data_IF_384322140543
#
_entry.id   IF_384322140543
#
_cell.length_a   1.000
_cell.length_b   1.000
_cell.length_c   1.000
_cell.angle_alpha   90.00
_cell.angle_beta   90.00
_cell.angle_gamma   90.00
#
_symmetry.space_group_name_H-M   'P 1'
#
loop_
_entity.id
_entity.type
_entity.pdbx_description
1 polymer ?
#
# COMPACT_ATOMS: atom_id res chain seq x y z
N UNK A 1 5.03 3.96 -26.85
CA UNK A 1 5.34 4.53 -25.06
C UNK A 1 4.31 4.27 -23.93
N UNK A 2 3.18 4.03 -24.36
CA UNK A 2 2.24 4.08 -23.20
C UNK A 2 2.24 2.51 -21.87
N UNK A 3 2.85 1.40 -22.90
CA UNK A 3 2.88 -0.24 -21.83
C UNK A 3 4.00 -0.08 -20.51
N UNK A 4 4.80 0.99 -20.69
CA UNK A 4 5.98 1.58 -19.62
C UNK A 4 6.03 2.13 -18.70
N UNK A 5 4.86 3.24 -19.08
CA UNK A 5 4.00 4.30 -17.95
C UNK A 5 2.81 3.72 -17.27
N UNK A 6 2.14 2.65 -17.53
CA UNK A 6 1.10 2.02 -16.73
C UNK A 6 1.91 0.75 -15.82
N UNK A 7 3.19 0.24 -16.24
CA UNK A 7 4.18 -0.85 -15.78
C UNK A 7 4.64 -0.20 -14.50
N UNK A 8 5.17 0.94 -15.07
CA UNK A 8 5.99 1.93 -13.57
C UNK A 8 4.83 2.12 -12.52
N UNK A 9 3.59 2.53 -13.36
CA UNK A 9 2.47 3.34 -12.38
C UNK A 9 2.29 1.97 -11.20
N UNK A 10 1.93 -0.01 -12.28
CA UNK A 10 1.46 -0.42 -11.60
C UNK A 10 2.43 -0.84 -10.72
N UNK A 11 3.62 -0.92 -10.38
CA UNK A 11 4.99 -1.25 -10.06
C UNK A 11 5.11 0.05 -8.40
N UNK A 12 4.69 0.95 -8.66
CA UNK A 12 5.09 2.42 -7.93
C UNK A 12 3.44 1.67 -6.80
N UNK A 13 2.40 0.98 -7.42
CA UNK A 13 1.32 1.10 -6.88
C UNK A 13 1.79 -0.52 -5.39
N UNK A 14 2.26 -1.05 -6.37
CA UNK A 14 2.38 -2.27 -5.49
C UNK A 14 3.01 -2.14 -4.81
N UNK A 15 4.87 -1.55 -4.54
CA UNK A 15 5.39 -1.31 -3.33
C UNK A 15 5.18 -0.41 -2.21
N UNK A 16 4.26 0.42 -2.84
CA UNK A 16 2.75 0.80 -1.83
C UNK A 16 2.09 0.22 -0.69
N UNK A 17 1.26 -0.51 -1.69
CA UNK A 17 0.72 -1.92 -1.05
C UNK A 17 1.57 -3.13 0.18
N UNK A 18 2.93 -3.07 -0.13
CA UNK A 18 3.56 -3.40 0.30
C UNK A 18 4.17 -3.07 1.37
N UNK A 19 4.29 -1.84 1.37
CA UNK A 19 4.22 -0.96 2.36
C UNK A 19 3.41 -0.85 3.49
N UNK A 20 2.42 -0.58 2.92
CA UNK A 20 0.88 -1.03 3.63
C UNK A 20 0.93 -2.33 4.69
N UNK A 21 1.20 -3.20 3.48
CA UNK A 21 1.14 -4.56 4.59
C UNK A 21 2.41 -5.03 5.57
N UNK A 22 3.78 -4.05 5.02
CA UNK A 22 4.56 -4.07 6.62
C UNK A 22 4.05 -3.15 8.04
N UNK A 23 3.43 -2.72 7.28
CA UNK A 23 3.01 -1.56 8.48
C UNK A 23 1.66 -2.41 9.53
N UNK A 24 0.52 -3.19 8.35
CA UNK A 24 -0.40 -4.21 9.03
C UNK A 24 0.61 -5.34 9.80
N UNK A 25 1.34 -5.70 9.50
CA UNK A 25 1.77 -6.95 9.81
C UNK A 25 2.54 -7.07 11.49
N UNK A 26 3.70 -5.45 11.25
CA UNK A 26 4.72 -5.08 12.21
C UNK A 26 4.32 -4.45 12.93
N UNK A 27 3.16 -3.15 12.68
CA UNK A 27 3.16 -2.27 13.33
C UNK A 27 3.37 -0.73 12.98
N UNK A 28 4.49 -0.92 12.08
CA UNK A 28 5.57 0.34 11.86
C UNK A 28 5.51 0.88 10.83
N UNK A 29 5.21 2.47 10.56
CA UNK A 29 5.22 3.15 9.66
C UNK A 29 6.45 3.62 8.92
N UNK A 30 6.45 4.29 7.75
CA UNK A 30 7.70 4.41 6.91
C UNK A 30 7.70 5.75 7.81
N UNK A 31 8.57 6.39 8.00
CA UNK A 31 8.85 7.54 8.98
C UNK A 31 8.69 9.10 8.23
N UNK A 32 8.14 9.47 7.42
CA UNK A 32 7.58 10.39 7.11
C UNK A 32 8.03 11.59 7.43
N UNK A 33 8.39 11.75 8.80
CA UNK A 33 8.23 12.96 9.60
C UNK A 33 9.68 13.28 9.45
N UNK A 34 11.07 12.35 9.01
CA UNK A 34 12.42 13.09 8.82
C UNK A 34 12.45 13.63 7.53
N UNK A 35 11.28 13.30 6.46
CA UNK A 35 11.47 14.29 5.37
C UNK A 35 11.30 15.90 6.15
N UNK A 36 12.10 17.19 5.58
CA UNK A 36 12.23 18.37 6.51
C UNK A 36 10.83 19.40 5.20
N UNK A 37 10.77 18.64 4.32
CA UNK A 37 9.96 19.49 3.19
C UNK A 37 8.55 18.64 3.64
N UNK A 38 7.44 20.05 3.73
CA UNK A 38 6.27 20.10 3.91
C UNK A 38 5.86 18.94 2.39
N UNK A 39 5.78 19.37 1.84
CA UNK A 39 5.57 19.14 0.31
C UNK A 39 5.32 17.39 -0.03
N UNK A 40 7.20 17.72 0.45
CA UNK A 40 7.60 15.76 0.02
C UNK A 40 6.72 14.75 0.93
N UNK A 41 6.56 15.74 2.19
CA UNK A 41 5.71 14.70 3.05
C UNK A 41 4.65 14.35 3.13
N UNK A 42 4.09 15.49 2.42
CA UNK A 42 2.12 15.16 1.97
C UNK A 42 2.30 14.32 0.88
N UNK A 43 3.21 14.24 -0.30
CA UNK A 43 3.25 13.37 -1.42
C UNK A 43 3.43 11.93 -1.12
N UNK A 44 4.33 11.73 0.07
CA UNK A 44 4.44 10.08 0.83
C UNK A 44 3.55 9.98 1.20
N UNK A 45 2.66 11.13 2.41
CA UNK A 45 1.63 10.40 3.22
C UNK A 45 0.47 10.14 2.07
N UNK A 46 0.23 11.03 0.69
CA UNK A 46 -0.96 10.28 0.07
C UNK A 46 -0.11 9.22 -0.51
N UNK A 47 0.65 9.08 -1.27
CA UNK A 47 1.30 7.99 -1.53
C UNK A 47 1.12 6.61 -0.86
N UNK A 48 1.64 6.67 0.01
CA UNK A 48 1.38 5.44 1.58
C UNK A 48 -0.29 5.05 1.64
N UNK A 49 -1.07 6.19 1.48
CA UNK A 49 -2.35 6.44 1.94
C UNK A 49 -3.00 5.30 0.40
N UNK A 50 -2.36 6.06 -0.57
CA UNK A 50 -2.90 5.09 -1.60
C UNK A 50 -2.81 3.17 -1.35
N UNK A 51 -1.76 3.11 -0.75
CA UNK A 51 -1.33 1.22 -0.70
C UNK A 51 -1.91 1.13 0.62
N UNK A 52 -2.49 1.92 1.11
CA UNK A 52 -3.20 1.37 2.69
C UNK A 52 -4.89 1.25 2.13
N UNK A 53 -5.45 1.59 1.29
CA UNK A 53 -7.13 2.12 0.74
C UNK A 53 -6.58 0.56 -0.38
N UNK A 54 -5.88 0.14 -1.03
CA UNK A 54 -5.48 -0.84 -2.02
C UNK A 54 -5.47 -2.22 -1.04
N UNK A 55 -4.46 -2.14 -0.62
CA UNK A 55 -4.32 -3.57 0.53
C UNK A 55 -5.05 -3.87 1.52
N UNK A 56 -6.70 -2.42 2.02
CA UNK A 56 -7.35 -2.74 2.96
C UNK A 56 -8.58 -3.40 1.57
N UNK A 57 -8.63 -3.03 0.19
CA UNK A 57 -9.67 -3.65 -0.56
C UNK A 57 -9.01 -5.01 -1.24
N UNK A 58 -8.05 -5.70 -1.08
CA UNK A 58 -7.42 -7.27 -1.10
C UNK A 58 -7.84 -7.49 0.24
N UNK A 59 -7.71 -7.13 1.35
CA UNK A 59 -8.20 -8.25 2.23
C UNK A 59 -9.52 -7.83 2.35
N UNK A 60 -10.35 -7.15 2.35
CA UNK A 60 -12.16 -6.94 2.14
C UNK A 60 -12.43 -8.34 0.72
N UNK A 61 -11.59 -8.22 -0.22
CA UNK A 61 -12.19 -8.99 -1.21
C UNK A 61 -11.89 -10.44 -0.94
N UNK A 62 -10.60 -10.60 -0.19
CA UNK A 62 -9.97 -12.12 0.24
C UNK A 62 -11.31 -12.82 1.27
N UNK A 63 -11.42 -11.35 2.83
CA UNK A 63 -12.68 -12.08 3.82
C UNK A 63 -13.97 -12.34 2.97
N UNK A 64 -14.08 -11.43 1.52
CA UNK A 64 -15.45 -11.89 1.18
C UNK A 64 -15.59 -13.18 0.13
N UNK A 65 -14.65 -13.49 -0.12
CA UNK A 65 -14.38 -14.29 -1.05
C UNK A 65 -14.52 -15.90 -0.75
N UNK A 66 -15.37 -16.42 -1.72
CA UNK A 66 -15.96 -18.47 -0.70
C UNK A 66 -14.37 -19.05 -1.18
N UNK A 67 -13.43 -18.40 -1.54
CA UNK A 67 -12.28 -19.25 -1.92
C UNK A 67 -10.65 -18.87 -0.56
N UNK A 68 -11.11 -17.89 0.38
CA UNK A 68 -10.02 -17.76 1.17
C UNK A 68 -11.32 -18.54 2.05
N UNK A 69 -10.29 -19.19 3.23
CA UNK A 69 -10.76 -19.68 4.76
C UNK A 69 -9.85 -19.08 5.61
N UNK A 70 -9.78 -18.45 6.74
CA UNK A 70 -9.38 -18.05 7.57
C UNK A 70 -8.56 -19.11 8.04
N UNK A 71 -7.11 -19.39 8.45
CA UNK A 71 -6.75 -20.48 8.54
C UNK A 71 -5.92 -20.18 10.23
N UNK A 72 -7.02 -19.18 10.96
CA UNK A 72 -6.15 -18.83 12.39
C UNK A 72 -6.94 -19.48 13.57
N UNK A 73 -6.74 -20.40 13.72
CA UNK A 73 -7.93 -21.45 14.65
C UNK A 73 -7.42 -20.18 15.93
#
# INVERSE_FOLDING_TARGET
>A
MFGRLTRLAIDLVAVSVLLAGIKRSTGYSLHTGRVKDSTWRNVLDTYLGIGENVFAFCCGFAVSSSYFRRQID
#
